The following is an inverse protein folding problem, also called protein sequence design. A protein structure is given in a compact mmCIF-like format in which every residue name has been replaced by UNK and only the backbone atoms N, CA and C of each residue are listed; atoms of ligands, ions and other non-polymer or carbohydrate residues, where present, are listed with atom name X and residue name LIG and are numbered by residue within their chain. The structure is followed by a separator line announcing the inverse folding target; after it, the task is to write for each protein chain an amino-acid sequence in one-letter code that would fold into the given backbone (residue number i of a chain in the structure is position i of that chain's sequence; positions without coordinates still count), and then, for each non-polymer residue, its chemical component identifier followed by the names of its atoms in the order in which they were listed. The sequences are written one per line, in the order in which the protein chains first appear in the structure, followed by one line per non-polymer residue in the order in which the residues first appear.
data_IF_320556662168
#
_entry.id   IF_320556662168
#
_cell.length_a   1.000
_cell.length_b   1.000
_cell.length_c   1.000
_cell.angle_alpha   90.00
_cell.angle_beta   90.00
_cell.angle_gamma   90.00
#
_symmetry.space_group_name_H-M   'P 1'
#
loop_
_entity.id
_entity.type
_entity.pdbx_description
1 polymer ?
#
# COMPACT_ATOMS: atom_id res chain seq x y z
N UNK A 1 -16.09 39.12 21.92
CA UNK A 1 -15.48 38.96 20.71
C UNK A 1 -14.04 38.23 20.56
N UNK A 2 -14.21 37.66 20.34
CA UNK A 2 -12.38 37.30 20.11
C UNK A 2 -11.66 36.17 19.22
N UNK A 3 -10.79 36.18 18.20
CA UNK A 3 -10.66 35.92 17.26
C UNK A 3 -9.57 36.22 17.09
N UNK A 4 -8.24 35.41 17.45
CA UNK A 4 -6.89 35.58 16.90
C UNK A 4 -6.71 34.00 16.51
N UNK A 5 -6.72 33.56 15.49
CA UNK A 5 -6.17 32.50 15.18
C UNK A 5 -4.35 32.13 15.33
N UNK A 6 -4.44 31.20 16.12
CA UNK A 6 -3.48 30.53 15.92
C UNK A 6 -3.25 29.26 14.95
N UNK A 7 -2.53 30.27 13.35
CA UNK A 7 -2.46 29.43 12.23
C UNK A 7 -1.39 29.06 12.09
N UNK A 8 -0.66 28.05 12.81
CA UNK A 8 0.58 27.61 13.15
C UNK A 8 0.64 26.87 11.47
N UNK A 9 1.36 27.75 10.85
CA UNK A 9 1.68 26.90 9.64
C UNK A 9 2.68 26.18 9.61
N UNK A 10 2.42 24.86 10.30
CA UNK A 10 3.54 23.42 10.30
C UNK A 10 3.03 22.99 8.86
N UNK A 11 4.02 22.71 7.65
CA UNK A 11 3.89 21.73 6.88
C UNK A 11 3.77 20.84 7.28
N UNK A 12 2.65 19.64 6.71
CA UNK A 12 2.59 18.13 6.95
C UNK A 12 4.08 17.43 6.48
N UNK A 13 3.99 16.03 7.50
CA UNK A 13 4.98 14.89 7.01
C UNK A 13 4.93 14.76 5.61
N UNK A 14 3.77 14.88 5.06
CA UNK A 14 4.02 14.68 3.22
C UNK A 14 4.47 15.85 2.43
N UNK A 15 4.24 16.73 3.11
CA UNK A 15 4.77 18.37 2.26
C UNK A 15 5.92 18.32 2.84
N UNK A 16 6.34 18.03 4.06
CA UNK A 16 7.80 17.83 4.10
C UNK A 16 8.65 17.02 3.51
N UNK A 17 8.38 15.58 3.14
CA UNK A 17 9.16 15.01 2.52
C UNK A 17 8.95 14.77 1.00
N UNK A 18 8.11 15.63 0.47
CA UNK A 18 8.15 16.28 -0.86
C UNK A 18 9.06 17.04 -1.16
N UNK A 19 8.88 17.90 -0.21
CA UNK A 19 10.05 19.51 -0.62
C UNK A 19 11.56 18.82 -0.01
N UNK A 20 11.77 17.59 0.63
CA UNK A 20 13.03 17.22 0.81
C UNK A 20 13.34 16.13 -0.58
N UNK A 21 12.61 15.71 -1.20
CA UNK A 21 12.66 14.80 -1.98
C UNK A 21 13.01 15.60 -3.24
N UNK A 22 12.20 16.55 -3.88
CA UNK A 22 12.53 17.24 -4.77
C UNK A 22 13.78 18.74 -4.87
N UNK A 23 14.21 18.52 -3.25
CA UNK A 23 15.53 19.63 -3.36
C UNK A 23 16.46 18.65 -3.33
N UNK A 24 16.54 17.63 -2.92
CA UNK A 24 17.39 16.57 -3.11
C UNK A 24 17.83 15.68 -4.09
N UNK A 25 16.48 15.58 -5.32
CA UNK A 25 16.53 15.85 -6.73
C UNK A 25 17.04 16.74 -7.35
N UNK A 26 16.76 17.46 -7.54
CA UNK A 26 17.00 18.84 -8.47
C UNK A 26 18.68 19.51 -7.89
N UNK A 27 19.22 19.46 -6.43
CA UNK A 27 20.85 19.32 -6.08
C UNK A 27 21.13 18.29 -7.04
N UNK A 28 21.19 16.76 -6.78
CA UNK A 28 21.43 15.80 -7.63
C UNK A 28 21.93 15.98 -9.02
N UNK A 29 20.55 16.30 -9.77
CA UNK A 29 20.29 16.59 -11.01
C UNK A 29 21.35 17.53 -11.62
N UNK A 30 21.22 18.66 -11.02
CA UNK A 30 22.08 19.86 -11.15
C UNK A 30 23.44 19.41 -11.00
N UNK A 31 24.15 18.55 -10.39
CA UNK A 31 25.48 18.04 -10.46
C UNK A 31 26.02 16.90 -11.52
N UNK A 32 24.85 16.12 -11.89
CA UNK A 32 24.87 15.30 -12.77
C UNK A 32 24.31 15.50 -14.23
N UNK A 33 24.27 16.73 -14.54
CA UNK A 33 23.63 16.90 -16.00
C UNK A 33 24.47 16.59 -17.62
N UNK A 34 25.87 16.48 -16.81
CA UNK A 34 26.51 16.31 -17.54
C UNK A 34 27.37 14.53 -18.17
N UNK A 35 26.49 13.39 -16.79
CA UNK A 35 26.49 12.31 -17.39
C UNK A 35 25.82 12.12 -18.35
N UNK A 36 25.42 11.08 -19.48
CA UNK A 36 25.40 10.79 -20.52
C UNK A 36 23.27 9.67 -20.23
N UNK A 37 23.61 9.09 -18.83
CA UNK A 37 22.39 9.03 -18.61
C UNK A 37 22.61 9.36 -16.71
N UNK A 38 21.19 9.80 -16.77
CA UNK A 38 20.77 10.01 -15.21
C UNK A 38 20.58 8.82 -14.00
N UNK A 39 20.64 9.07 -12.85
CA UNK A 39 20.46 7.65 -12.26
C UNK A 39 18.83 7.83 -12.11
N UNK A 40 18.13 6.60 -11.65
CA UNK A 40 17.15 6.66 -11.10
C UNK A 40 16.51 6.98 -9.45
N UNK A 41 15.72 7.95 -9.28
CA UNK A 41 15.08 8.44 -8.30
C UNK A 41 14.34 7.67 -7.60
N UNK A 42 14.65 7.04 -6.23
CA UNK A 42 12.96 6.61 -6.35
C UNK A 42 12.52 7.92 -5.02
N UNK A 43 11.18 7.75 -5.14
CA UNK A 43 10.47 8.93 -4.38
C UNK A 43 9.58 8.29 -4.02
N UNK A 44 8.82 8.54 -2.99
CA UNK A 44 7.63 8.68 -2.03
C UNK A 44 6.50 8.44 -3.32
N UNK A 45 6.16 7.35 -3.07
CA UNK A 45 4.76 6.38 -3.61
C UNK A 45 3.30 7.69 -2.70
N UNK A 46 3.10 8.65 -3.69
CA UNK A 46 2.28 9.40 -3.49
C UNK A 46 0.70 8.98 -3.27
N UNK A 47 0.26 7.88 -3.82
CA UNK A 47 -1.03 7.27 -4.44
C UNK A 47 -1.08 6.25 -2.87
N UNK A 48 0.23 5.98 -2.53
CA UNK A 48 0.05 4.92 -0.90
C UNK A 48 -0.68 6.29 -0.08
N UNK A 49 0.61 6.98 -0.23
CA UNK A 49 0.05 8.37 0.67
C UNK A 49 -0.87 8.82 0.91
N UNK A 50 -1.69 9.37 -0.18
CA UNK A 50 -3.27 9.88 -0.15
C UNK A 50 -4.47 8.38 0.23
N UNK A 51 -3.58 6.79 -0.40
CA UNK A 51 -4.71 5.95 -0.18
C UNK A 51 -4.82 5.77 1.51
N UNK A 52 -3.20 6.01 2.75
CA UNK A 52 -3.76 5.62 3.97
C UNK A 52 -3.92 6.94 4.81
N UNK A 53 -3.75 8.66 3.80
CA UNK A 53 -4.71 9.25 4.71
C UNK A 53 -6.02 9.24 4.49
N UNK A 54 -6.80 8.54 3.39
CA UNK A 54 -8.42 8.11 3.08
C UNK A 54 -8.36 7.36 3.72
N UNK A 55 -8.04 6.23 4.03
CA UNK A 55 -8.38 4.97 4.81
C UNK A 55 -8.35 5.62 6.37
N UNK A 56 -7.73 5.83 6.88
CA UNK A 56 -7.43 6.91 8.21
C UNK A 56 -9.07 7.80 8.42
N UNK A 57 -9.66 7.64 7.74
CA UNK A 57 -10.67 8.86 7.57
C UNK A 57 -11.76 7.57 8.32
N UNK A 58 -11.66 6.22 7.87
CA UNK A 58 -12.68 5.33 8.24
C UNK A 58 -12.60 4.28 9.38
N UNK A 59 -13.22 3.19 10.11
CA UNK A 59 -12.25 2.45 10.67
C UNK A 59 -11.78 1.27 10.45
N UNK A 60 -10.84 1.65 11.27
CA UNK A 60 -9.10 1.25 10.91
C UNK A 60 -9.13 -0.08 11.89
N UNK A 61 -10.02 -0.45 12.62
CA UNK A 61 -10.26 -1.57 13.42
C UNK A 61 -11.52 -2.41 13.85
N UNK A 62 -11.23 -3.86 14.07
CA UNK A 62 -12.84 -4.33 13.76
C UNK A 62 -13.92 -4.01 14.64
N UNK A 63 -15.16 -4.26 14.29
CA UNK A 63 -15.84 -3.62 14.73
C UNK A 63 -16.49 -4.49 15.90
N UNK A 64 -15.62 -5.84 15.93
CA UNK A 64 -16.34 -6.43 17.04
C UNK A 64 -14.85 -6.73 18.54
N UNK A 65 -14.24 -5.37 17.61
CA UNK A 65 -12.87 -5.37 18.79
C UNK A 65 -12.71 -3.87 18.48
N UNK A 66 -13.38 -3.16 19.10
CA UNK A 66 -12.84 -2.18 19.01
C UNK A 66 -12.16 -1.29 19.34
N UNK A 67 -11.17 0.06 19.15
CA UNK A 67 -10.15 1.01 19.70
C UNK A 67 -10.85 1.74 20.26
N UNK A 68 -10.71 1.97 22.02
CA UNK A 68 -10.95 3.61 22.53
C UNK A 68 -10.85 4.63 21.50
N UNK A 69 -11.76 5.59 21.68
CA UNK A 69 -11.63 6.94 20.68
C UNK A 69 -10.76 7.82 21.06
N UNK A 70 -10.12 7.63 21.87
CA UNK A 70 -8.80 8.38 22.86
C UNK A 70 -7.37 8.04 21.63
N UNK A 71 -7.79 6.44 21.73
CA UNK A 71 -6.66 5.90 21.05
C UNK A 71 -6.71 6.13 19.11
N UNK A 72 -7.33 5.93 19.12
CA UNK A 72 -7.94 5.90 17.20
C UNK A 72 -7.07 6.96 16.89
N UNK A 73 -7.11 8.43 16.88
CA UNK A 73 -6.34 9.84 16.60
C UNK A 73 -4.74 9.63 16.41
N UNK A 74 -4.35 8.29 17.45
CA UNK A 74 -2.73 8.30 17.52
C UNK A 74 -2.64 7.20 16.79
N UNK A 75 -3.21 6.05 16.68
CA UNK A 75 -3.14 5.03 15.68
C UNK A 75 -3.34 5.61 14.55
N UNK A 76 -4.29 6.13 13.96
CA UNK A 76 -4.22 6.88 12.47
C UNK A 76 -3.01 7.89 12.34
N UNK A 77 -2.27 8.37 13.09
CA UNK A 77 -1.67 8.93 13.17
C UNK A 77 0.11 8.33 12.48
N UNK A 78 0.03 7.21 13.12
CA UNK A 78 1.11 5.95 13.21
C UNK A 78 1.19 5.78 12.22
N UNK A 79 -0.36 5.30 11.35
CA UNK A 79 -0.24 5.05 10.00
C UNK A 79 0.30 5.44 8.87
N UNK A 80 -0.08 6.54 9.27
CA UNK A 80 -0.05 7.70 7.53
C UNK A 80 1.66 7.97 7.64
N UNK A 81 2.15 8.02 9.35
CA UNK A 81 3.50 7.99 9.37
C UNK A 81 4.10 7.19 8.72
N UNK A 82 3.92 5.82 9.09
CA UNK A 82 4.38 4.62 8.60
C UNK A 82 4.76 4.42 7.42
N UNK A 83 3.35 4.66 6.20
CA UNK A 83 3.57 5.05 5.30
C UNK A 83 4.50 6.04 4.29
N UNK A 84 4.47 7.27 4.83
CA UNK A 84 5.55 8.45 4.33
C UNK A 84 6.94 8.20 4.74
N UNK A 85 7.28 7.52 5.84
CA UNK A 85 8.75 7.41 5.86
C UNK A 85 9.33 5.87 5.68
N UNK A 86 8.27 5.36 5.06
CA UNK A 86 8.89 3.88 4.39
C UNK A 86 9.07 2.59 5.94
N UNK A 87 8.23 2.97 6.99
CA UNK A 87 8.63 2.10 7.90
C UNK A 87 7.53 1.33 7.82
N UNK A 88 8.36 -0.24 8.13
CA UNK A 88 7.88 -1.73 8.22
C UNK A 88 6.17 -1.25 9.44
N UNK A 89 5.25 -2.67 8.92
CA UNK A 89 4.43 -2.70 9.81
C UNK A 89 5.14 -2.82 11.41
N UNK A 90 5.74 -3.51 11.90
CA UNK A 90 6.37 -3.89 13.14
C UNK A 90 7.10 -2.52 14.15
N UNK A 91 7.79 -1.49 12.95
CA UNK A 91 8.19 -0.21 13.38
C UNK A 91 7.13 0.61 14.01
N UNK A 92 6.12 0.67 13.05
CA UNK A 92 4.94 1.49 13.10
C UNK A 92 4.15 0.78 14.45
N UNK A 93 4.17 -0.31 14.18
CA UNK A 93 3.19 -0.98 15.89
C UNK A 93 3.99 -0.65 17.21
N UNK A 94 5.82 -0.56 16.82
CA UNK A 94 6.64 0.03 18.31
C UNK A 94 6.20 1.38 18.61
N UNK A 95 6.18 2.26 17.59
CA UNK A 95 5.42 3.57 17.21
C UNK A 95 4.39 3.63 18.11
N UNK A 96 3.29 2.89 18.27
CA UNK A 96 1.75 2.86 18.24
C UNK A 96 1.83 2.63 19.84
N UNK A 97 2.93 1.68 20.63
CA UNK A 97 2.91 1.10 21.22
C UNK A 97 3.58 2.87 22.59
N UNK A 98 5.12 2.94 21.83
CA UNK A 98 5.62 4.12 22.63
C UNK A 98 4.16 4.96 23.12
N UNK A 99 3.91 5.37 21.78
CA UNK A 99 2.58 6.67 21.48
C UNK A 99 1.85 6.73 22.64
N UNK A 100 0.75 5.27 23.16
CA UNK A 100 0.13 4.98 24.00
C UNK A 100 0.47 4.77 25.21
N UNK A 101 1.83 4.84 25.59
CA UNK A 101 2.28 4.44 26.91
C UNK A 101 1.95 3.24 27.55
N UNK A 102 1.49 2.17 26.75
CA UNK A 102 1.27 1.03 27.62
C UNK A 102 -0.48 1.01 27.78
N UNK A 103 -1.22 2.08 27.58
CA UNK A 103 -2.60 2.14 27.60
C UNK A 103 -3.18 1.12 26.74
N UNK A 104 -2.30 0.96 25.15
CA UNK A 104 -2.91 -0.02 24.40
C UNK A 104 -3.05 -1.49 24.85
N UNK A 105 -4.36 -1.70 25.26
CA UNK A 105 -4.75 -2.96 25.88
C UNK A 105 -4.41 -4.29 24.29
N UNK A 106 -4.42 -3.73 23.40
CA UNK A 106 -4.19 -4.90 22.38
C UNK A 106 -2.60 -5.51 22.17
N UNK A 107 -1.72 -4.69 22.71
CA UNK A 107 -0.05 -5.30 22.60
C UNK A 107 -0.10 -5.07 21.29
N UNK A 108 1.22 -5.74 21.43
CA UNK A 108 2.10 -5.27 19.81
C UNK A 108 1.87 -6.22 18.94
N UNK A 109 0.74 -7.62 19.24
CA UNK A 109 0.39 -8.08 17.78
C UNK A 109 -0.28 -7.67 17.23
N UNK A 110 -1.39 -6.64 18.58
CA UNK A 110 -2.35 -6.36 17.34
C UNK A 110 -2.04 -4.84 16.34
N UNK A 111 -1.55 -4.32 17.30
CA UNK A 111 -0.61 -2.89 16.87
C UNK A 111 -0.26 -3.88 15.03
N UNK A 112 0.51 -4.91 15.29
CA UNK A 112 1.51 -5.05 14.67
C UNK A 112 0.49 -5.55 12.94
N UNK A 113 -0.81 -6.11 13.65
CA UNK A 113 -2.09 -6.49 12.66
C UNK A 113 -2.37 -5.31 12.20
N UNK A 114 -3.13 -5.04 12.84
CA UNK A 114 -3.62 -3.05 12.36
C UNK A 114 -2.50 -2.25 10.93
N UNK A 115 -1.48 -2.33 11.69
CA UNK A 115 -0.55 -1.65 10.74
C UNK A 115 0.03 -2.17 9.75
N UNK A 116 -0.13 -3.86 9.57
CA UNK A 116 0.03 -4.72 8.43
C UNK A 116 -0.91 -4.35 7.48
N UNK A 117 -2.63 -4.69 8.05
CA UNK A 117 -3.40 -4.75 6.95
C UNK A 117 -3.36 -2.72 6.36
N UNK A 118 -3.52 -2.19 7.39
CA UNK A 118 -3.88 -0.77 7.30
C UNK A 118 -2.57 -0.30 5.26
N UNK A 119 -1.33 -0.34 5.75
CA UNK A 119 -0.31 -0.23 5.29
C UNK A 119 -0.20 -1.50 3.64
N UNK A 120 -0.68 -2.41 4.01
CA UNK A 120 -0.55 -3.41 2.45
C UNK A 120 -1.93 -2.64 1.81
N UNK A 121 -2.75 -2.14 2.39
CA UNK A 121 -3.99 -2.15 1.79
C UNK A 121 -3.66 -0.94 0.73
N UNK A 122 -3.12 0.02 1.54
CA UNK A 122 -2.58 1.73 0.83
C UNK A 122 -1.57 1.01 0.19
N UNK A 123 -0.39 -0.15 -0.20
CA UNK A 123 0.35 -0.35 -1.19
C UNK A 123 -0.82 -0.55 -2.19
N UNK A 124 -1.63 -1.78 -1.80
CA UNK A 124 -2.65 -2.54 -3.45
C UNK A 124 -3.57 -1.31 -3.89
N UNK A 125 -3.51 0.16 -2.77
CA UNK A 125 -4.17 0.99 -3.89
C UNK A 125 -3.26 1.58 -4.81
N UNK A 126 -2.35 2.06 -4.77
CA UNK A 126 -1.00 2.19 -5.36
C UNK A 126 -0.56 1.62 -6.41
N UNK A 127 -0.64 -0.07 -6.16
CA UNK A 127 -0.55 -1.17 -7.10
C UNK A 127 -1.34 -0.81 -8.45
N UNK A 128 -3.02 -0.66 -8.03
CA UNK A 128 -3.85 -0.48 -8.71
C UNK A 128 -3.66 0.61 -9.65
N UNK A 129 -3.46 1.40 -8.79
CA UNK A 129 -3.31 2.77 -10.01
C UNK A 129 -2.35 2.72 -10.75
N UNK A 130 -1.32 2.13 -10.69
CA UNK A 130 -0.23 1.45 -11.55
C UNK A 130 -0.59 0.44 -12.23
N UNK A 131 -1.22 -0.10 -12.59
CA UNK A 131 -1.79 -1.19 -12.99
C UNK A 131 -2.99 -0.87 -14.38
N UNK A 132 -4.16 0.51 -13.67
CA UNK A 132 -4.66 1.11 -14.41
C UNK A 132 -3.71 2.14 -15.45
N UNK A 133 -2.89 2.95 -15.20
CA UNK A 133 -1.85 3.25 -16.35
C UNK A 133 -1.18 2.73 -16.90
N UNK A 134 -1.05 1.16 -16.87
CA UNK A 134 -0.88 0.13 -17.87
C UNK A 134 -1.60 -0.59 -18.23
N UNK A 135 -2.61 -0.11 -18.50
CA UNK A 135 -3.91 -0.92 -19.37
C UNK A 135 -3.59 -1.24 -20.85
N UNK A 136 -2.47 -0.36 -21.36
CA UNK A 136 -1.65 -0.73 -22.54
C UNK A 136 -1.00 -1.94 -23.01
N UNK A 137 -0.70 -2.69 -21.90
CA UNK A 137 -0.14 -3.75 -21.54
C UNK A 137 0.01 -4.81 -20.85
N UNK A 138 -1.19 -4.54 -19.50
CA UNK A 138 -2.15 -5.19 -18.98
C UNK A 138 -3.31 -5.80 -19.00
N UNK A 139 -3.97 -6.89 -19.16
CA UNK A 139 -5.23 -7.23 -19.49
C UNK A 139 -6.17 -7.31 -18.72
N UNK A 140 -5.31 -7.88 -17.16
CA UNK A 140 -6.84 -7.84 -15.87
C UNK A 140 -5.34 -7.88 -14.90
N UNK A 141 -6.02 -8.95 -13.70
CA UNK A 141 -5.08 -8.99 -12.53
C UNK A 141 -5.25 -10.57 -12.04
N UNK A 142 -4.49 -11.36 -11.50
CA UNK A 142 -5.30 -13.31 -11.05
C UNK A 142 -5.21 -12.89 -9.22
N UNK A 143 -6.27 -13.30 -8.96
CA UNK A 143 -5.93 -13.14 -7.35
C UNK A 143 -5.42 -14.56 -6.89
N UNK A 144 -3.94 -14.07 -6.47
CA UNK A 144 -2.97 -15.12 -5.76
C UNK A 144 -2.99 -15.33 -4.45
N UNK A 145 -2.47 -16.28 -3.79
CA UNK A 145 -1.81 -16.40 -2.87
C UNK A 145 -1.30 -17.83 -2.41
N UNK A 146 -0.40 -18.16 -1.47
CA UNK A 146 0.53 -19.05 -0.84
C UNK A 146 -0.62 -20.22 -0.68
N UNK A 147 -0.32 -21.27 -0.93
CA UNK A 147 -0.61 -22.69 -0.68
C UNK A 147 -0.05 -23.04 0.50
N UNK A 148 -0.14 -22.50 2.02
CA UNK A 148 0.24 -23.03 3.28
C UNK A 148 -0.88 -23.09 4.04
N UNK A 149 -0.07 -23.74 5.65
CA UNK A 149 -1.29 -23.83 6.58
C UNK A 149 -1.96 -22.31 7.42
N UNK A 150 -1.46 -21.44 6.68
CA UNK A 150 -1.80 -20.13 7.26
C UNK A 150 -2.71 -19.16 6.16
N UNK A 151 -3.27 -19.69 5.47
CA UNK A 151 -4.13 -19.39 3.95
C UNK A 151 -5.49 -19.86 4.20
N UNK A 152 -6.19 -18.56 4.28
CA UNK A 152 -7.36 -18.93 4.63
C UNK A 152 -8.61 -19.31 3.35
N UNK A 153 -9.27 -20.35 3.54
CA UNK A 153 -10.55 -21.05 2.73
C UNK A 153 -11.15 -20.08 1.91
N UNK A 154 -11.22 -18.46 1.79
CA UNK A 154 -11.66 -17.56 1.00
C UNK A 154 -10.61 -17.08 -0.09
N UNK A 155 -9.61 -17.31 0.28
CA UNK A 155 -8.19 -16.80 -0.26
C UNK A 155 -7.96 -18.23 -1.49
N UNK A 156 -7.95 -19.31 -0.88
CA UNK A 156 -7.76 -20.27 -1.61
C UNK A 156 -9.17 -20.69 -2.76
N UNK A 157 -10.12 -20.42 -2.37
CA UNK A 157 -11.59 -20.42 -3.44
C UNK A 157 -10.96 -19.70 -4.84
N UNK A 158 -10.65 -18.42 -4.24
CA UNK A 158 -10.25 -17.39 -5.24
C UNK A 158 -9.12 -17.10 -6.05
N UNK A 159 -8.30 -18.17 -6.05
CA UNK A 159 -7.00 -18.08 -6.17
C UNK A 159 -7.23 -19.08 -7.96
N UNK A 160 -6.51 -18.07 -8.40
CA UNK A 160 -6.42 -18.46 -10.19
C UNK A 160 -7.37 -17.73 -10.98
N UNK A 161 -8.31 -17.13 -10.05
CA UNK A 161 -9.54 -16.17 -10.47
C UNK A 161 -9.23 -14.86 -11.01
N UNK A 162 -9.51 -14.83 -12.90
CA UNK A 162 -8.82 -13.49 -13.38
C UNK A 162 -10.05 -12.33 -13.48
N UNK A 163 -9.45 -11.16 -13.33
CA UNK A 163 -10.63 -9.96 -12.96
C UNK A 163 -9.93 -8.50 -13.78
N UNK A 164 -10.46 -7.98 -14.49
CA UNK A 164 -10.19 -6.42 -15.44
C UNK A 164 -9.34 -5.54 -14.57
N UNK A 165 -8.52 -5.09 -15.31
CA UNK A 165 -7.71 -3.97 -14.60
C UNK A 165 -8.53 -3.08 -14.03
N UNK A 166 -9.41 -2.66 -14.23
CA UNK A 166 -10.14 -1.80 -13.46
C UNK A 166 -10.78 -2.20 -12.07
N UNK A 167 -11.06 -3.78 -12.21
CA UNK A 167 -11.91 -4.16 -10.91
C UNK A 167 -10.93 -3.93 -9.72
N UNK A 168 -11.58 -3.20 -8.66
CA UNK A 168 -10.61 -3.40 -7.71
C UNK A 168 -10.68 -4.88 -6.67
N UNK A 169 -9.29 -4.71 -5.69
CA UNK A 169 -9.21 -5.97 -5.46
C UNK A 169 -7.56 -6.27 -4.60
N UNK A 170 -7.50 -7.68 -4.34
CA UNK A 170 -8.55 -8.17 -3.73
C UNK A 170 -9.18 -7.57 -2.41
N UNK A 171 -10.28 -8.08 -2.08
CA UNK A 171 -11.19 -7.32 -0.88
C UNK A 171 -10.76 -8.41 0.22
N UNK A 172 -9.77 -8.31 1.32
CA UNK A 172 -8.81 -8.90 1.82
C UNK A 172 -9.64 -8.99 3.80
N UNK A 173 -9.99 -9.49 4.57
CA UNK A 173 -9.77 -9.42 5.71
C UNK A 173 -8.42 -9.15 6.25
N UNK A 174 -8.69 -8.61 7.52
CA UNK A 174 -7.49 -8.58 8.39
C UNK A 174 -6.35 -9.77 8.35
N UNK A 175 -5.27 -9.26 8.47
CA UNK A 175 -4.17 -10.19 8.10
C UNK A 175 -4.42 -11.07 6.64
N UNK A 176 -5.23 -10.19 5.59
CA UNK A 176 -5.15 -10.70 4.39
C UNK A 176 -4.04 -11.52 4.44
N UNK A 177 -3.63 -12.57 2.93
CA UNK A 177 -2.03 -12.75 2.69
C UNK A 177 -2.37 -12.94 1.23
N UNK A 178 -3.55 -12.81 0.49
CA UNK A 178 -3.48 -12.79 -0.49
C UNK A 178 -3.44 -11.68 -1.16
N UNK A 179 -2.34 -11.95 -3.44
CA UNK A 179 -2.42 -10.01 -3.59
C UNK A 179 -3.25 -9.94 -4.92
N UNK A 180 -3.02 -9.46 -5.83
CA UNK A 180 -3.31 -8.77 -7.04
C UNK A 180 -2.28 -9.40 -8.07
N UNK A 181 -2.21 -10.10 -8.43
CA UNK A 181 -1.04 -10.42 -9.16
C UNK A 181 -1.15 -9.92 -10.91
N UNK A 182 -0.45 -9.03 -11.80
CA UNK A 182 -0.95 -8.38 -12.99
C UNK A 182 -0.81 -9.88 -13.86
N UNK A 183 -1.89 -9.45 -14.61
CA UNK A 183 -1.70 -10.20 -16.12
C UNK A 183 -1.52 -9.85 -17.06
N UNK A 184 -0.64 -9.53 -18.24
CA UNK A 184 -0.33 -8.59 -18.98
C UNK A 184 -1.32 -9.59 -20.13
N UNK A 185 -1.15 -8.61 -21.07
CA UNK A 185 -1.48 -9.16 -22.85
C UNK A 185 -0.84 -10.02 -23.09
N UNK A 186 -1.41 -10.95 -24.20
CA UNK A 186 -0.53 -12.30 -24.95
C UNK A 186 0.47 -10.97 -26.13
N UNK A 187 1.80 -11.86 -25.85
CA UNK A 187 2.69 -11.75 -27.24
C UNK A 187 1.84 -11.00 -28.37
N UNK A 188 0.82 -11.75 -28.91
CA UNK A 188 0.15 -11.68 -29.80
C UNK A 188 -0.73 -10.18 -29.93
N UNK A 189 -1.09 -10.24 -28.61
CA UNK A 189 -1.68 -8.83 -28.40
C UNK A 189 -1.01 -7.35 -28.11
N UNK A 190 0.14 -7.66 -28.06
CA UNK A 190 1.38 -6.78 -27.97
C UNK A 190 2.10 -6.48 -29.05
N UNK A 191 1.30 -6.69 -30.10
CA UNK A 191 2.00 -7.12 -31.85
C UNK A 191 3.14 -7.86 -31.85
N UNK A 192 3.48 -8.95 -31.58
CA UNK A 192 4.12 -9.86 -31.90
C UNK A 192 3.71 -11.26 -32.61
N UNK A 193 3.59 -11.29 -33.90
CA UNK A 193 2.29 -11.58 -34.63
C UNK A 193 3.21 -13.55 -34.43
N UNK A 194 2.75 -14.37 -34.63
CA UNK A 194 3.61 -15.80 -34.34
C UNK A 194 3.91 -16.21 -33.67
N UNK A 195 3.80 -15.19 -31.81
CA UNK A 195 4.03 -15.90 -30.57
C UNK A 195 3.31 -16.94 -30.08
N UNK A 196 3.80 -17.73 -29.67
CA UNK A 196 3.39 -18.75 -29.03
C UNK A 196 3.40 -18.85 -27.05
N UNK A 197 1.95 -18.67 -26.79
CA UNK A 197 2.43 -18.09 -25.15
C UNK A 197 2.75 -19.67 -24.30
N UNK A 198 3.50 -19.79 -23.40
CA UNK A 198 3.63 -20.51 -22.67
C UNK A 198 2.46 -20.85 -21.49
N UNK A 199 2.38 -22.15 -21.24
CA UNK A 199 1.48 -22.37 -20.44
C UNK A 199 1.22 -21.82 -19.10
N UNK A 200 0.13 -21.43 -18.30
CA UNK A 200 0.17 -20.44 -17.28
C UNK A 200 0.90 -21.58 -16.26
N UNK A 201 2.01 -20.99 -15.06
CA UNK A 201 2.53 -21.04 -13.94
C UNK A 201 1.72 -21.31 -12.92
N UNK A 202 0.34 -20.51 -12.50
CA UNK A 202 -0.40 -20.64 -11.67
C UNK A 202 -1.05 -21.52 -11.61
N UNK A 203 -1.02 -22.24 -10.78
CA UNK A 203 -2.11 -23.55 -10.42
C UNK A 203 -3.49 -23.08 -10.63
N UNK A 204 -4.64 -24.21 -10.34
CA UNK A 204 -5.91 -23.41 -10.30
C UNK A 204 -6.00 -24.11 -8.82
N UNK A 205 -7.03 -23.75 -8.08
CA UNK A 205 -7.45 -24.48 -7.09
C UNK A 205 -7.56 -25.67 -6.76
N UNK A 206 -7.66 -26.48 -7.67
CA UNK A 206 -7.84 -28.19 -7.93
C UNK A 206 -5.99 -28.55 -7.73
N UNK A 207 -4.89 -28.21 -8.23
CA UNK A 207 -3.82 -28.89 -8.44
C UNK A 207 -3.12 -29.19 -7.22
#
# INVERSE_FOLDING_TARGET
MAQTANESTAATILEIVTMAEDASRSAALAQLQHLPTLPSWVALDLTAADAIVARTTQTIHALTLPLPDTMVPVMRAQLRNGIVVGATPRQTARRIMTQLEGAFMGGAVRGERIARTEQLDAHRVAQHAAEQSNRGILKGWVWYTTFDKRTCVSCLVKHGTEYPVDEYGPNDHQNGRCTRLPLTKTAVELGFPGSVEPPSTIPDARA
#
